data_IF_659471149373
#
_entry.id   IF_659471149373
#
_cell.length_a   1.000
_cell.length_b   1.000
_cell.length_c   1.000
_cell.angle_alpha   90.00
_cell.angle_beta   90.00
_cell.angle_gamma   90.00
#
_symmetry.space_group_name_H-M   'P 1'
#
loop_
_entity.id
_entity.type
_entity.pdbx_description
1 polymer ?
#
# COMPACT_ATOMS: atom_id res chain seq x y z
N UNK A 1 -13.36 7.77 16.19
CA UNK A 1 -13.68 9.36 15.46
C UNK A 1 -12.32 9.32 14.82
N UNK A 2 -12.07 8.49 13.74
CA UNK A 2 -10.83 9.34 12.84
C UNK A 2 -10.64 10.69 13.07
N UNK A 3 -9.42 11.18 13.32
CA UNK A 3 -9.30 12.50 13.43
C UNK A 3 -8.81 12.64 12.00
N UNK A 4 -9.50 13.62 10.84
CA UNK A 4 -8.61 13.82 9.42
C UNK A 4 -7.84 15.24 9.58
N UNK A 5 -6.63 15.17 9.83
CA UNK A 5 -5.76 15.83 10.11
C UNK A 5 -5.96 16.73 8.96
N UNK A 6 -5.87 18.65 8.36
CA UNK A 6 -5.73 18.63 7.07
C UNK A 6 -4.48 19.70 7.47
N UNK A 7 -3.88 19.34 6.26
CA UNK A 7 -2.52 19.96 5.67
C UNK A 7 -2.83 21.35 5.36
N UNK A 8 -2.25 22.49 5.78
CA UNK A 8 -2.50 23.70 5.01
C UNK A 8 -0.55 24.62 5.19
N UNK A 9 -0.40 24.98 3.95
CA UNK A 9 1.60 25.70 3.75
C UNK A 9 2.11 24.44 4.89
N UNK A 10 1.85 23.01 4.89
CA UNK A 10 2.71 22.35 4.99
C UNK A 10 2.78 21.93 6.66
N UNK A 11 2.09 22.38 7.07
CA UNK A 11 1.31 22.62 8.67
C UNK A 11 0.66 21.94 9.11
N UNK A 12 0.17 20.78 9.86
CA UNK A 12 -1.31 20.58 10.20
C UNK A 12 -1.91 21.22 10.81
N UNK A 13 -2.85 22.16 10.55
CA UNK A 13 -4.19 22.44 11.28
C UNK A 13 -4.77 21.33 12.33
N UNK A 14 -4.33 21.42 13.23
CA UNK A 14 -5.26 21.17 14.46
C UNK A 14 -6.60 21.89 14.61
N UNK A 15 -7.77 20.92 14.57
CA UNK A 15 -9.02 21.57 15.40
C UNK A 15 -8.67 21.97 16.97
N UNK A 16 -8.80 23.17 17.09
CA UNK A 16 -8.56 23.81 18.64
C UNK A 16 -9.45 23.24 19.89
N UNK A 17 -9.76 21.90 19.81
CA UNK A 17 -10.01 20.88 21.04
C UNK A 17 -8.94 20.03 22.20
N UNK A 18 -8.17 19.90 21.47
CA UNK A 18 -7.34 19.15 22.01
C UNK A 18 -5.65 19.20 22.93
N UNK A 19 -5.88 21.01 22.53
CA UNK A 19 -4.31 21.30 22.93
C UNK A 19 -3.90 22.32 24.17
N UNK A 20 -4.77 21.91 25.00
CA UNK A 20 -4.44 22.40 26.47
C UNK A 20 -3.31 21.35 27.00
N UNK A 21 -4.26 20.11 27.26
CA UNK A 21 -3.60 19.10 28.35
C UNK A 21 -2.51 18.35 27.45
N UNK A 22 -2.08 18.45 26.50
CA UNK A 22 -1.04 17.52 25.69
C UNK A 22 0.75 18.60 25.94
N UNK A 23 0.03 20.00 26.38
CA UNK A 23 1.44 20.95 26.26
C UNK A 23 2.52 20.62 27.77
N UNK A 24 1.63 20.16 28.88
CA UNK A 24 2.12 20.02 30.18
C UNK A 24 3.00 19.03 30.48
N UNK A 25 3.16 17.82 29.24
CA UNK A 25 3.52 16.39 29.95
C UNK A 25 4.90 16.72 28.84
N UNK A 26 4.96 17.02 27.58
CA UNK A 26 6.44 17.64 27.11
C UNK A 26 7.99 17.62 27.20
N UNK A 27 8.01 18.18 28.69
CA UNK A 27 9.29 18.94 29.02
C UNK A 27 9.88 17.97 30.15
N UNK A 28 9.40 17.08 30.68
CA UNK A 28 9.72 15.98 31.65
C UNK A 28 10.26 14.89 31.57
N UNK A 29 10.76 14.36 30.36
CA UNK A 29 11.41 13.14 30.08
C UNK A 29 12.85 13.17 30.11
N UNK A 30 13.78 14.48 29.90
CA UNK A 30 15.08 14.58 29.68
C UNK A 30 15.87 15.13 30.71
N UNK A 31 14.76 15.84 31.20
CA UNK A 31 15.82 16.64 32.86
C UNK A 31 15.47 15.98 34.24
N UNK A 32 14.35 14.45 34.23
CA UNK A 32 14.38 13.41 35.17
C UNK A 32 15.55 12.97 34.97
N UNK A 33 16.22 11.98 34.00
CA UNK A 33 17.27 11.00 33.90
C UNK A 33 18.75 12.18 34.40
N UNK A 34 19.02 13.27 34.72
CA UNK A 34 20.13 14.06 34.56
C UNK A 34 19.81 14.75 36.53
N UNK A 35 18.81 14.79 36.57
CA UNK A 35 18.23 15.05 37.76
C UNK A 35 18.26 14.16 38.87
N UNK A 36 17.46 13.42 38.07
CA UNK A 36 17.73 11.76 39.28
C UNK A 36 19.30 11.44 39.30
N UNK A 37 20.46 11.07 38.29
CA UNK A 37 21.74 10.92 38.86
C UNK A 37 22.08 12.09 39.45
N UNK A 38 22.34 13.27 39.65
CA UNK A 38 21.80 14.46 40.77
C UNK A 38 22.04 14.29 42.03
N UNK A 39 20.78 13.50 41.89
CA UNK A 39 20.09 13.74 43.73
C UNK A 39 20.86 12.12 44.39
N UNK A 40 20.36 11.10 43.06
CA UNK A 40 22.47 9.97 43.43
C UNK A 40 23.41 10.16 43.94
N UNK A 41 24.16 10.95 43.10
CA UNK A 41 25.51 11.48 43.67
C UNK A 41 25.08 12.06 44.79
N UNK A 42 24.47 13.05 45.04
CA UNK A 42 24.28 14.07 46.14
C UNK A 42 23.96 13.40 47.27
N UNK A 43 23.12 12.10 47.34
CA UNK A 43 22.40 11.45 48.67
C UNK A 43 23.81 10.43 48.93
N UNK A 44 24.63 9.81 47.92
CA UNK A 44 25.97 9.19 47.74
C UNK A 44 27.01 10.46 48.41
N UNK A 45 27.42 11.37 48.30
CA UNK A 45 28.05 11.93 48.75
C UNK A 45 28.02 12.33 50.69
N UNK A 46 26.29 12.41 51.06
CA UNK A 46 26.00 12.76 52.43
C UNK A 46 25.35 11.31 53.31
N UNK A 47 25.50 10.67 52.14
CA UNK A 47 24.76 8.92 53.08
C UNK A 47 26.09 8.39 54.37
N UNK A 48 25.40 8.03 55.79
CA UNK A 48 26.36 7.41 56.23
C UNK A 48 26.59 5.89 55.97
N UNK A 49 27.85 5.55 55.38
CA UNK A 49 27.68 4.12 55.08
C UNK A 49 27.51 2.83 55.92
N UNK A 50 27.27 2.79 57.05
CA UNK A 50 26.10 2.29 57.69
C UNK A 50 24.51 1.68 57.99
N UNK A 51 23.99 2.32 56.72
CA UNK A 51 22.92 2.04 56.41
C UNK A 51 22.32 2.39 55.09
N UNK A 52 23.02 1.39 53.90
CA UNK A 52 22.62 1.56 52.68
C UNK A 52 21.16 0.83 51.99
N UNK A 53 20.30 1.26 53.18
CA UNK A 53 18.74 0.42 52.52
C UNK A 53 17.98 0.98 51.69
N UNK A 54 17.60 2.30 51.46
CA UNK A 54 16.92 2.54 50.79
C UNK A 54 16.75 2.96 49.08
N UNK A 55 17.98 2.93 48.59
CA UNK A 55 18.32 3.49 47.33
C UNK A 55 18.00 2.11 46.05
N UNK A 56 18.19 1.06 46.67
CA UNK A 56 18.21 0.09 45.74
C UNK A 56 16.50 -0.18 45.19
N UNK A 57 15.64 0.31 45.86
CA UNK A 57 14.29 -0.44 45.24
C UNK A 57 13.87 1.01 44.36
N UNK A 58 14.12 2.11 44.68
CA UNK A 58 13.97 3.41 43.86
C UNK A 58 14.85 3.19 42.56
N UNK A 59 16.41 2.73 42.57
CA UNK A 59 17.26 2.48 41.09
C UNK A 59 16.44 1.40 40.23
N UNK A 60 15.94 0.09 41.21
CA UNK A 60 15.53 -0.98 40.47
C UNK A 60 14.39 -0.06 39.40
N UNK A 61 13.25 0.57 40.60
CA UNK A 61 12.12 1.22 39.57
C UNK A 61 12.42 2.04 38.38
N UNK A 62 13.93 2.93 38.65
CA UNK A 62 14.20 3.82 37.27
C UNK A 62 14.54 3.06 36.11
N UNK A 63 15.29 2.17 36.81
CA UNK A 63 15.65 0.88 35.43
C UNK A 63 14.75 0.42 34.96
N UNK A 64 13.29 0.16 35.51
CA UNK A 64 12.54 -0.47 34.98
C UNK A 64 11.91 0.81 34.08
N UNK A 65 11.29 1.86 34.67
CA UNK A 65 11.14 3.17 33.96
C UNK A 65 11.85 3.62 32.27
N UNK A 66 13.67 3.02 32.53
CA UNK A 66 14.17 3.59 31.54
C UNK A 66 13.83 2.37 30.31
N UNK A 67 14.03 1.19 30.71
CA UNK A 67 13.69 -0.09 30.22
C UNK A 67 12.51 0.38 29.10
N UNK A 68 11.12 0.52 29.98
CA UNK A 68 9.76 1.14 28.91
C UNK A 68 10.24 2.23 28.15
N UNK A 69 10.87 3.09 28.37
CA UNK A 69 11.06 4.33 27.41
C UNK A 69 12.18 3.81 26.12
N UNK A 70 12.98 3.50 26.48
CA UNK A 70 13.58 2.37 25.42
C UNK A 70 12.84 1.72 24.43
N UNK A 71 12.29 0.85 25.04
CA UNK A 71 11.00 0.11 24.21
C UNK A 71 9.89 1.12 23.75
N UNK A 72 9.58 2.05 24.14
CA UNK A 72 8.84 2.98 23.43
C UNK A 72 9.28 3.48 22.05
N UNK A 73 10.54 3.72 22.06
CA UNK A 73 11.83 4.39 21.12
C UNK A 73 12.21 3.76 20.42
N UNK A 74 12.03 2.22 20.71
CA UNK A 74 12.55 0.84 19.77
C UNK A 74 10.47 0.82 18.99
N UNK A 75 9.82 0.74 19.40
CA UNK A 75 8.24 0.97 18.97
C UNK A 75 8.64 1.68 17.73
N UNK A 76 8.80 3.05 18.13
CA UNK A 76 8.65 4.11 17.17
C UNK A 76 9.08 4.18 16.37
N UNK A 77 10.64 4.10 16.09
CA UNK A 77 11.84 4.18 15.17
C UNK A 77 11.03 2.61 14.47
N UNK A 78 10.74 1.50 14.73
CA UNK A 78 10.02 0.17 14.17
C UNK A 78 8.74 1.08 13.41
N UNK A 79 8.39 1.49 13.92
CA UNK A 79 6.64 2.13 13.24
C UNK A 79 7.31 3.42 12.13
N UNK A 80 8.15 3.88 12.23
CA UNK A 80 8.81 5.03 11.19
C UNK A 80 9.14 4.25 10.49
N UNK A 81 10.32 2.94 10.47
CA UNK A 81 11.00 2.47 9.03
C UNK A 81 9.74 1.49 8.78
N UNK A 82 8.76 0.78 9.08
CA UNK A 82 7.60 0.28 8.36
C UNK A 82 6.67 1.46 7.92
N UNK A 83 6.47 2.27 8.22
CA UNK A 83 5.62 3.57 7.66
C UNK A 83 6.68 3.93 6.07
N UNK A 84 7.88 3.86 6.53
CA UNK A 84 8.87 4.50 5.34
C UNK A 84 9.25 3.69 4.14
N UNK A 85 8.86 2.34 4.45
CA UNK A 85 8.72 1.59 3.48
C UNK A 85 7.75 1.19 2.61
N UNK A 86 5.97 2.00 3.33
CA UNK A 86 5.28 2.36 2.50
C UNK A 86 5.70 3.05 1.34
N UNK A 87 6.27 4.56 1.31
CA UNK A 87 6.32 4.85 0.29
C UNK A 87 6.53 4.32 -0.89
N UNK A 88 5.70 5.08 -1.99
CA UNK A 88 5.67 4.65 -3.39
C UNK A 88 4.81 3.38 -3.32
N UNK A 89 4.17 2.45 -2.71
CA UNK A 89 3.64 1.31 -2.74
C UNK A 89 1.89 1.72 -2.53
N UNK A 90 1.43 0.78 -2.77
CA UNK A 90 -0.25 1.08 -3.04
C UNK A 90 -0.88 0.37 -1.53
N UNK A 91 -1.88 1.14 -0.78
CA UNK A 91 -1.81 0.63 0.48
C UNK A 91 -3.22 0.39 0.07
N UNK A 92 -4.03 -0.32 0.99
CA UNK A 92 -5.75 -0.44 1.43
C UNK A 92 -6.00 -0.25 2.72
N UNK A 93 -6.49 1.20 3.25
CA UNK A 93 -6.67 1.84 4.85
C UNK A 93 -8.09 1.72 5.03
N UNK A 94 -8.34 1.00 5.85
CA UNK A 94 -9.93 1.24 6.70
C UNK A 94 -9.59 2.80 7.52
N UNK A 95 -11.18 3.47 6.89
CA UNK A 95 -11.60 4.75 7.48
C UNK A 95 -12.42 4.44 7.74
N UNK A 96 -13.74 5.89 8.23
CA UNK A 96 -14.90 6.11 8.47
C UNK A 96 -15.50 7.07 7.57
N UNK A 97 -16.54 7.42 6.36
CA UNK A 97 -16.96 8.13 6.15
C UNK A 97 -17.33 9.12 7.22
N UNK A 98 -18.07 10.02 6.49
CA UNK A 98 -19.01 11.22 7.41
C UNK A 98 -20.05 10.59 7.96
N UNK A 99 -20.67 9.82 7.34
CA UNK A 99 -21.88 9.11 7.87
C UNK A 99 -21.12 7.85 9.17
N UNK A 100 -20.43 7.78 9.62
CA UNK A 100 -19.75 7.11 10.41
C UNK A 100 -19.69 5.71 9.57
N UNK A 101 -19.67 5.47 8.47
CA UNK A 101 -19.77 4.14 7.88
C UNK A 101 -18.38 3.49 7.53
N UNK A 102 -17.74 2.52 8.08
CA UNK A 102 -16.54 2.11 7.86
C UNK A 102 -16.45 1.78 6.10
N UNK A 103 -14.86 2.58 5.66
CA UNK A 103 -15.36 2.31 3.75
C UNK A 103 -13.48 2.25 4.16
N UNK A 104 -13.09 1.59 3.07
CA UNK A 104 -11.40 1.67 2.62
C UNK A 104 -11.19 2.75 1.38
N UNK A 105 -10.07 2.95 1.64
CA UNK A 105 -9.70 3.90 0.71
C UNK A 105 -8.36 2.85 0.11
N UNK A 106 -8.06 2.90 -1.26
CA UNK A 106 -6.66 2.63 -1.43
C UNK A 106 -6.14 3.57 -2.84
N UNK A 107 -5.17 3.80 -2.32
CA UNK A 107 -3.98 4.75 -2.80
C UNK A 107 -2.97 4.29 -2.53
N UNK A 108 -1.50 5.18 -3.56
CA UNK A 108 -0.57 5.39 -3.48
C UNK A 108 -0.37 5.70 -2.45
N UNK A 109 1.06 5.54 -1.52
CA UNK A 109 1.44 6.74 -0.44
C UNK A 109 2.89 7.47 -1.19
N UNK A 110 2.07 8.43 -0.82
CA UNK A 110 2.86 9.83 -1.54
C UNK A 110 4.29 10.55 -0.73
N UNK A 111 3.99 10.18 1.04
CA UNK A 111 5.10 10.92 1.90
C UNK A 111 4.43 10.25 3.36
N UNK A 112 5.41 9.79 4.22
CA UNK A 112 4.87 9.59 5.90
C UNK A 112 5.27 10.55 6.89
N UNK A 113 4.36 10.50 7.70
CA UNK A 113 4.47 11.64 8.59
C UNK A 113 4.73 10.74 10.05
N UNK A 114 5.76 11.63 10.80
CA UNK A 114 5.56 10.92 12.20
C UNK A 114 5.58 12.05 13.15
N UNK A 115 4.26 12.05 13.87
CA UNK A 115 4.33 12.74 14.35
C UNK A 115 3.64 12.27 16.15
N UNK A 116 3.18 12.98 17.01
CA UNK A 116 3.33 12.53 18.45
C UNK A 116 3.23 10.83 18.78
N UNK A 117 4.96 10.02 18.32
CA UNK A 117 5.10 9.11 18.90
C UNK A 117 4.19 7.80 17.85
N UNK A 118 3.46 8.69 16.87
CA UNK A 118 2.99 7.76 15.28
C UNK A 118 3.19 8.41 14.54
N UNK A 119 3.49 6.71 13.55
CA UNK A 119 3.06 7.20 12.24
C UNK A 119 2.02 7.09 11.03
N UNK A 120 2.17 8.04 10.31
CA UNK A 120 0.84 8.17 9.03
C UNK A 120 1.28 8.22 7.90
N UNK A 121 0.77 7.47 7.06
CA UNK A 121 1.09 7.74 5.77
C UNK A 121 -0.17 8.50 5.27
N UNK A 122 0.52 9.46 3.86
CA UNK A 122 -0.36 10.34 3.13
C UNK A 122 -0.92 9.62 1.80
N UNK A 123 -2.12 9.69 1.26
CA UNK A 123 -2.60 9.17 0.20
C UNK A 123 -3.58 10.15 -0.23
N UNK A 124 -3.49 10.81 -1.30
CA UNK A 124 -3.73 12.10 -1.93
C UNK A 124 -4.32 12.83 -1.15
N UNK A 125 -3.40 13.58 -0.28
CA UNK A 125 -3.08 14.56 0.57
C UNK A 125 -3.96 14.95 1.53
N UNK A 126 -4.16 13.07 1.66
CA UNK A 126 -5.10 12.67 3.40
C UNK A 126 -3.94 11.86 4.60
N UNK A 127 -4.16 12.33 5.24
CA UNK A 127 -3.48 11.29 6.41
C UNK A 127 -3.98 9.91 6.88
N UNK A 128 -3.59 9.30 7.40
CA UNK A 128 -4.37 8.18 7.23
C UNK A 128 -3.33 6.81 8.70
N UNK A 129 -3.40 6.86 9.96
CA UNK A 129 -2.80 6.42 10.61
C UNK A 129 -2.13 4.51 10.23
N UNK A 130 -0.82 4.85 10.42
CA UNK A 130 -0.49 3.62 10.03
C UNK A 130 -0.76 1.98 10.41
N UNK A 131 -1.81 2.37 11.70
CA UNK A 131 -2.39 1.34 11.88
C UNK A 131 -3.77 0.65 11.53
N UNK A 132 -4.50 1.82 10.27
CA UNK A 132 -5.27 1.35 9.44
C UNK A 132 -4.99 0.89 8.74
N UNK A 133 -3.72 0.74 7.49
CA UNK A 133 -3.25 0.15 6.90
C UNK A 133 -3.03 -1.50 6.79
N UNK A 134 -4.68 -1.82 6.30
CA UNK A 134 -4.43 -3.55 6.13
C UNK A 134 -3.81 -4.12 5.00
N UNK A 135 -3.51 -3.39 4.09
CA UNK A 135 -3.21 -3.95 2.96
C UNK A 135 -2.23 -3.37 2.02
N UNK A 136 -0.67 -3.96 1.29
CA UNK A 136 -0.07 -3.09 0.77
C UNK A 136 0.12 -4.49 -0.41
N UNK A 137 -0.01 -3.63 -1.46
CA UNK A 137 0.12 -4.08 -2.73
C UNK A 137 1.39 -3.48 -3.53
N UNK A 138 1.98 -4.03 -4.55
CA UNK A 138 3.47 -3.77 -5.67
C UNK A 138 2.25 -3.47 -6.75
N UNK A 139 2.69 -2.08 -7.28
CA UNK A 139 2.31 -1.90 -8.23
C UNK A 139 2.13 -2.83 -9.53
N UNK A 140 2.85 -3.64 -9.79
CA UNK A 140 2.79 -4.60 -10.79
C UNK A 140 2.00 -5.84 -10.70
N UNK A 141 1.76 -5.87 -9.34
CA UNK A 141 0.30 -6.83 -9.27
C UNK A 141 -0.80 -6.20 -9.39
N UNK A 142 -0.91 -5.17 -9.42
CA UNK A 142 -2.45 -4.02 -9.65
C UNK A 142 -2.29 -3.87 -11.15
N UNK A 143 -1.36 -4.04 -12.03
CA UNK A 143 -1.22 -3.52 -13.23
C UNK A 143 -1.44 -5.02 -13.72
N UNK A 144 -0.98 -5.99 -13.47
CA UNK A 144 -0.84 -7.17 -14.37
C UNK A 144 -2.69 -8.01 -13.95
N UNK A 145 -3.04 -7.23 -12.77
CA UNK A 145 -4.57 -7.81 -12.25
C UNK A 145 -5.78 -7.03 -13.39
N UNK A 146 -5.14 -5.53 -13.23
CA UNK A 146 -6.17 -4.54 -14.26
C UNK A 146 -6.18 -5.16 -15.54
N UNK A 147 -4.67 -5.41 -15.66
CA UNK A 147 -4.44 -5.78 -17.33
C UNK A 147 -5.41 -7.30 -17.01
N UNK A 148 -4.90 -7.88 -16.63
CA UNK A 148 -6.08 -9.59 -17.05
C UNK A 148 -7.38 -9.23 -17.05
N UNK A 149 -8.10 -8.18 -15.68
CA UNK A 149 -9.54 -8.21 -16.42
C UNK A 149 -9.64 -7.50 -17.69
N UNK A 150 -9.03 -6.70 -17.69
CA UNK A 150 -9.95 -5.72 -19.40
C UNK A 150 -9.39 -6.76 -20.22
N UNK A 151 -8.20 -7.46 -20.72
CA UNK A 151 -8.47 -8.73 -21.35
C UNK A 151 -9.39 -9.61 -21.65
N UNK A 152 -9.89 -9.61 -20.55
CA UNK A 152 -11.12 -10.81 -19.90
C UNK A 152 -12.27 -10.01 -20.40
N UNK A 153 -12.09 -8.90 -20.18
CA UNK A 153 -13.40 -8.15 -20.80
C UNK A 153 -13.35 -8.33 -22.59
N UNK A 154 -12.15 -8.14 -22.74
CA UNK A 154 -12.21 -8.09 -24.48
C UNK A 154 -12.34 -9.10 -25.32
N UNK A 155 -11.95 -10.31 -24.16
CA UNK A 155 -12.04 -11.63 -24.97
C UNK A 155 -13.97 -12.02 -24.72
N UNK A 156 -14.53 -11.66 -23.89
CA UNK A 156 -15.97 -11.98 -23.46
C UNK A 156 -16.81 -11.14 -24.72
N UNK A 157 -16.16 -9.74 -25.42
CA UNK A 157 -16.57 -8.82 -25.89
C UNK A 157 -16.28 -9.02 -27.89
N UNK A 158 -15.88 -10.36 -27.75
CA UNK A 158 -15.86 -11.06 -29.05
C UNK A 158 -16.89 -11.74 -29.46
N UNK A 159 -17.42 -11.45 -30.57
CA UNK A 159 -18.61 -12.33 -31.48
C UNK A 159 -18.57 -13.75 -31.00
N UNK A 160 -19.67 -14.56 -30.81
CA UNK A 160 -19.56 -16.02 -30.60
C UNK A 160 -18.70 -17.10 -31.61
N UNK A 161 -17.82 -18.42 -31.43
CA UNK A 161 -17.24 -18.49 -32.51
C UNK A 161 -17.76 -18.70 -33.68
N UNK A 162 -19.11 -19.09 -33.99
CA UNK A 162 -20.15 -19.83 -34.84
C UNK A 162 -19.57 -18.30 -36.08
N UNK A 163 -20.55 -16.86 -35.17
CA UNK A 163 -20.68 -16.19 -36.08
C UNK A 163 -19.22 -15.11 -36.21
N UNK A 164 -17.94 -15.31 -35.69
CA UNK A 164 -16.99 -14.60 -35.92
C UNK A 164 -16.54 -14.43 -37.42
N UNK A 165 -16.08 -13.28 -38.36
CA UNK A 165 -15.60 -13.14 -39.44
C UNK A 165 -14.65 -12.68 -39.72
N UNK A 166 -14.35 -11.91 -40.97
CA UNK A 166 -12.93 -11.50 -40.92
C UNK A 166 -12.94 -10.11 -40.15
N UNK A 167 -14.27 -9.34 -40.71
CA UNK A 167 -14.40 -8.01 -39.75
C UNK A 167 -13.81 -7.81 -38.76
N UNK A 168 -14.04 -9.21 -37.82
CA UNK A 168 -13.27 -9.19 -36.56
C UNK A 168 -11.86 -9.54 -36.32
N UNK A 169 -10.93 -10.15 -37.32
CA UNK A 169 -9.76 -10.63 -37.40
C UNK A 169 -8.51 -9.16 -36.86
N UNK A 170 -8.80 -8.30 -36.86
CA UNK A 170 -8.01 -6.73 -36.28
C UNK A 170 -8.37 -7.13 -35.20
N UNK A 171 -9.64 -7.19 -34.29
CA UNK A 171 -9.60 -6.96 -32.77
C UNK A 171 -8.73 -8.66 -31.87
N UNK A 172 -9.09 -9.72 -32.46
CA UNK A 172 -8.31 -11.03 -32.67
C UNK A 172 -7.10 -11.20 -32.45
N UNK A 173 -6.20 -10.19 -33.51
CA UNK A 173 -5.10 -10.38 -33.58
C UNK A 173 -4.51 -9.51 -32.95
N UNK A 174 -4.66 -7.96 -32.66
CA UNK A 174 -4.21 -7.15 -31.35
C UNK A 174 -4.55 -8.26 -30.41
N UNK A 175 -5.55 -8.63 -29.51
CA UNK A 175 -5.43 -9.32 -28.53
C UNK A 175 -4.27 -10.67 -28.43
N UNK A 176 -4.42 -11.15 -29.47
CA UNK A 176 -2.95 -12.27 -29.42
C UNK A 176 -1.68 -11.26 -29.58
N UNK A 177 -1.48 -10.40 -30.42
CA UNK A 177 -0.61 -9.85 -30.14
C UNK A 177 -0.08 -9.13 -28.55
N UNK A 178 -1.26 -8.44 -27.93
CA UNK A 178 -0.69 -8.14 -27.02
C UNK A 178 -0.72 -9.36 -25.99
N UNK A 179 -1.67 -10.34 -25.63
CA UNK A 179 -0.70 -11.59 -24.76
C UNK A 179 0.42 -12.14 -25.20
N UNK A 180 0.97 -12.05 -26.40
CA UNK A 180 2.32 -12.47 -26.67
C UNK A 180 3.47 -11.43 -26.27
N UNK A 181 3.09 -10.28 -26.18
CA UNK A 181 4.16 -8.93 -26.15
C UNK A 181 4.04 -8.74 -24.18
N UNK A 182 3.19 -9.49 -23.52
CA UNK A 182 3.45 -9.87 -22.07
C UNK A 182 4.15 -10.58 -21.40
N UNK A 183 4.59 -9.94 -20.45
CA UNK A 183 6.07 -11.03 -19.27
C UNK A 183 5.17 -12.13 -18.72
N UNK A 184 5.92 -13.23 -18.57
CA UNK A 184 5.50 -14.34 -17.64
C UNK A 184 4.88 -13.92 -16.76
N UNK A 185 4.79 -13.30 -16.43
CA UNK A 185 3.91 -12.61 -14.61
C UNK A 185 3.01 -11.94 -15.24
N UNK A 186 2.56 -11.07 -15.80
CA UNK A 186 1.58 -10.45 -16.60
C UNK A 186 0.74 -11.94 -17.06
N UNK A 187 0.87 -12.62 -18.10
CA UNK A 187 0.31 -13.73 -18.31
C UNK A 187 -0.24 -14.50 -17.43
N UNK A 188 -0.03 -14.86 -16.01
CA UNK A 188 -0.09 -15.61 -15.23
C UNK A 188 -0.83 -15.26 -14.75
N UNK A 189 -1.62 -14.32 -14.68
CA UNK A 189 -3.20 -13.45 -14.34
C UNK A 189 -3.70 -13.97 -15.37
N UNK A 190 -3.40 -13.57 -16.79
CA UNK A 190 -4.77 -14.39 -17.56
C UNK A 190 -5.32 -15.71 -17.38
N UNK A 191 -6.66 -15.87 -17.66
CA UNK A 191 -7.00 -17.16 -17.13
C UNK A 191 -6.53 -18.41 -18.67
N UNK A 192 -6.26 -19.69 -18.09
CA UNK A 192 -6.24 -20.72 -19.26
C UNK A 192 -7.21 -20.67 -20.26
N UNK A 193 -8.54 -20.73 -19.95
CA UNK A 193 -9.82 -20.64 -20.54
C UNK A 193 -9.83 -19.41 -21.49
N UNK A 194 -9.27 -18.20 -21.16
CA UNK A 194 -9.49 -17.07 -21.89
C UNK A 194 -8.58 -17.03 -22.95
N UNK A 195 -7.06 -17.82 -22.69
CA UNK A 195 -6.03 -18.36 -23.69
C UNK A 195 -6.35 -18.81 -24.91
N UNK A 196 -7.21 -19.85 -24.48
CA UNK A 196 -7.99 -21.00 -24.99
C UNK A 196 -8.46 -20.77 -26.21
N UNK A 197 -9.79 -19.73 -25.26
CA UNK A 197 -10.60 -18.89 -26.27
C UNK A 197 -9.95 -18.05 -27.52
N UNK A 198 -8.98 -17.18 -26.95
CA UNK A 198 -8.72 -16.50 -28.07
C UNK A 198 -7.43 -17.57 -29.46
N UNK A 199 -7.27 -18.29 -29.04
CA UNK A 199 -6.10 -18.94 -30.03
C UNK A 199 -7.00 -20.40 -30.70
N UNK A 200 -8.46 -20.35 -30.36
CA UNK A 200 -9.05 -20.85 -31.12
C UNK A 200 -9.81 -19.70 -32.29
N UNK A 201 -9.89 -19.02 -31.87
CA UNK A 201 -10.60 -17.59 -32.41
C UNK A 201 -9.39 -17.27 -33.65
N UNK A 202 -8.13 -17.05 -32.92
CA UNK A 202 -6.76 -16.99 -33.84
C UNK A 202 -6.73 -18.09 -35.19
N UNK A 203 -6.81 -19.50 -34.85
CA UNK A 203 -7.09 -20.43 -35.89
C UNK A 203 -8.57 -20.00 -37.24
N UNK A 204 -9.64 -19.68 -35.86
CA UNK A 204 -10.87 -19.91 -36.98
C UNK A 204 -10.11 -18.42 -37.77
N UNK A 205 -9.78 -17.58 -37.44
CA UNK A 205 -8.99 -15.71 -38.35
C UNK A 205 -8.60 -16.61 -39.59
N UNK A 206 -7.65 -16.96 -39.26
CA UNK A 206 -6.49 -17.97 -40.14
C UNK A 206 -7.72 -18.82 -41.48
N UNK A 207 -8.19 -19.81 -40.96
CA UNK A 207 -8.90 -20.51 -41.44
C UNK A 207 -9.74 -19.17 -42.93
N UNK A 208 -10.64 -18.75 -42.54
CA UNK A 208 -11.61 -17.66 -43.12
C UNK A 208 -10.57 -16.87 -44.06
N UNK A 209 -9.19 -16.93 -43.64
CA UNK A 209 -8.66 -15.94 -44.35
C UNK A 209 -7.97 -16.44 -45.83
N UNK A 210 -7.71 -17.38 -45.29
CA UNK A 210 -7.01 -18.72 -46.16
C UNK A 210 -7.94 -19.28 -47.45
N UNK A 211 -9.53 -19.47 -46.85
CA UNK A 211 -10.50 -19.95 -47.36
C UNK A 211 -11.25 -18.53 -48.66
N UNK A 212 -11.13 -17.35 -48.18
CA UNK A 212 -11.02 -16.15 -48.97
C UNK A 212 -9.82 -15.91 -50.33
N UNK A 213 -8.78 -16.35 -49.50
CA UNK A 213 -7.30 -16.19 -50.74
C UNK A 213 -7.92 -16.98 -51.56
N UNK A 214 -8.28 -18.62 -51.08
CA UNK A 214 -8.11 -19.36 -52.18
C UNK A 214 -9.43 -19.49 -53.23
N UNK A 215 -10.75 -18.51 -53.04
CA UNK A 215 -11.69 -18.40 -53.44
C UNK A 215 -11.32 -17.43 -54.66
N UNK A 216 -10.42 -15.90 -54.13
CA UNK A 216 -10.26 -15.31 -55.03
C UNK A 216 -9.19 -15.33 -55.68
N UNK A 217 -8.24 -16.70 -56.21
CA UNK A 217 -7.22 -16.94 -56.72
C UNK A 217 -7.84 -17.75 -57.67
N UNK A 218 -9.16 -18.52 -57.38
CA UNK A 218 -10.08 -19.39 -58.12
C UNK A 218 -10.78 -18.28 -59.78
N UNK A 219 -11.10 -17.37 -59.03
CA UNK A 219 -11.64 -16.70 -59.84
C UNK A 219 -10.93 -15.90 -61.35
N UNK A 220 -9.69 -15.57 -60.36
CA UNK A 220 -8.89 -15.29 -61.37
C UNK A 220 -8.22 -15.92 -62.90
N UNK A 221 -8.12 -17.51 -62.35
CA UNK A 221 -8.40 -18.34 -63.16
C UNK A 221 -9.15 -18.54 -64.19
N UNK A 222 -10.28 -18.16 -64.11
CA UNK A 222 -11.50 -18.53 -65.12
C UNK A 222 -11.14 -17.44 -66.02
N UNK A 223 -10.79 -16.59 -66.19
CA UNK A 223 -10.83 -15.62 -67.27
C UNK A 223 -9.49 -15.19 -68.29
N UNK A 224 -9.89 -16.62 -69.01
CA UNK A 224 -8.71 -16.75 -70.42
C UNK A 224 -9.95 -17.71 -71.63
#
# INVERSE_FOLDING_TARGET
MAAIAQIQDGKIVESQSASSLAQSVKSSSGMDKDAFLGLLVAQMKYQDPLQPTSNTEFVAQYAQFSSLEQMQNMSATLELTRASSLVGQTVSVNTTDSYGKATTIEGKVDYVVYENNKAYVSIQESLFALDDVYGVADQAYLDATKLATEFNKAVSELPSYANISLDDAEAVIALATLYNGLSEYEQSFISSADVSTLEEYVKRIEALQKDYEDNNNADDKGTV
#
